data_IF_505910852433
#
_entry.id   IF_505910852433
#
_cell.length_a   1.000
_cell.length_b   1.000
_cell.length_c   1.000
_cell.angle_alpha   90.00
_cell.angle_beta   90.00
_cell.angle_gamma   90.00
#
_symmetry.space_group_name_H-M   'P 1'
#
loop_
_entity.id
_entity.type
_entity.pdbx_description
1 polymer ?
2 polymer ?
3 non-polymer ?
4 non-polymer ?
5 water ?
#
# COMPACT_ATOMS: atom_id res chain seq x y z
N UNK A 1 -2.17 -9.31 4.95
CA UNK A 1 -0.82 -9.50 5.53
C UNK A 1 -0.74 -10.93 6.03
N UNK A 2 0.25 -11.68 5.54
CA UNK A 2 0.50 -13.05 5.96
C UNK A 2 1.68 -13.05 6.91
N UNK A 3 1.54 -13.73 8.04
CA UNK A 3 2.64 -13.87 8.98
C UNK A 3 2.89 -12.64 9.82
N UNK A 4 1.91 -11.74 9.90
CA UNK A 4 2.00 -10.53 10.67
C UNK A 4 1.37 -10.66 12.04
N UNK A 5 0.98 -9.51 12.59
CA UNK A 5 0.39 -9.41 13.92
C UNK A 5 -0.69 -8.34 13.91
N UNK A 6 -1.60 -8.44 14.88
CA UNK A 6 -2.62 -7.41 15.06
C UNK A 6 -1.95 -6.13 15.55
N UNK A 7 -2.12 -5.05 14.77
CA UNK A 7 -1.44 -3.78 15.04
C UNK A 7 -1.86 -3.22 16.39
N UNK A 8 -3.16 -3.26 16.69
CA UNK A 8 -3.74 -2.50 17.78
C UNK A 8 -4.47 -1.30 17.21
N UNK A 9 -5.62 -0.98 17.79
CA UNK A 9 -6.47 0.06 17.22
C UNK A 9 -5.75 1.39 17.13
N UNK A 10 -5.74 1.94 15.92
CA UNK A 10 -5.29 3.29 15.62
C UNK A 10 -3.80 3.49 15.87
N UNK A 11 -3.03 2.40 15.93
CA UNK A 11 -1.58 2.48 16.06
C UNK A 11 -0.88 2.83 14.74
N UNK A 12 -1.60 2.79 13.63
CA UNK A 12 -1.08 3.13 12.30
C UNK A 12 -2.02 4.21 11.75
N UNK A 13 -1.92 5.44 12.26
CA UNK A 13 -3.02 6.42 12.06
C UNK A 13 -3.09 7.02 10.67
N UNK A 14 -2.09 6.78 9.83
CA UNK A 14 -2.08 7.17 8.43
C UNK A 14 -2.67 6.11 7.50
N UNK A 15 -2.98 4.91 7.99
CA UNK A 15 -3.52 3.85 7.16
C UNK A 15 -4.98 4.14 6.85
N UNK A 16 -5.35 4.08 5.58
CA UNK A 16 -6.75 4.19 5.18
C UNK A 16 -7.21 2.93 4.47
N UNK A 17 -8.52 2.73 4.47
CA UNK A 17 -9.19 1.68 3.69
C UNK A 17 -9.96 2.36 2.57
N UNK A 18 -9.78 1.87 1.35
CA UNK A 18 -10.58 2.30 0.20
C UNK A 18 -11.76 1.33 0.08
N UNK A 19 -12.97 1.89 0.06
CA UNK A 19 -14.19 1.11 0.21
C UNK A 19 -15.14 1.40 -0.95
N UNK A 20 -15.71 0.34 -1.52
CA UNK A 20 -16.74 0.44 -2.55
C UNK A 20 -17.89 -0.52 -2.23
N UNK A 21 -18.35 -0.48 -1.00
CA UNK A 21 -19.27 -1.49 -0.48
C UNK A 21 -18.54 -2.68 0.09
N UNK A 22 -17.21 -2.63 0.11
CA UNK A 22 -16.30 -3.62 0.65
C UNK A 22 -14.91 -3.01 0.59
N UNK A 23 -14.02 -3.47 1.45
CA UNK A 23 -12.63 -3.04 1.42
C UNK A 23 -11.95 -3.68 0.22
N UNK A 24 -11.30 -2.87 -0.64
CA UNK A 24 -10.65 -3.42 -1.83
C UNK A 24 -9.17 -3.08 -1.94
N UNK A 25 -8.70 -2.05 -1.25
CA UNK A 25 -7.31 -1.63 -1.31
C UNK A 25 -7.05 -0.75 -0.10
N UNK A 26 -5.77 -0.57 0.25
CA UNK A 26 -5.36 0.39 1.23
C UNK A 26 -4.85 1.68 0.61
N UNK A 27 -4.42 2.58 1.49
CA UNK A 27 -3.82 3.84 1.11
C UNK A 27 -3.17 4.47 2.32
N UNK A 28 -2.50 5.60 2.08
CA UNK A 28 -1.78 6.33 3.12
C UNK A 28 -2.17 7.80 3.07
N UNK A 29 -2.55 8.36 4.21
CA UNK A 29 -2.87 9.78 4.31
C UNK A 29 -1.59 10.60 4.36
N UNK A 30 -1.43 11.54 3.41
CA UNK A 30 -0.22 12.36 3.36
C UNK A 30 -0.45 13.82 3.73
N UNK A 31 -1.69 14.30 3.74
CA UNK A 31 -2.08 15.57 4.34
C UNK A 31 -3.58 15.46 4.56
N UNK A 32 -4.18 16.53 5.10
CA UNK A 32 -5.58 16.42 5.48
C UNK A 32 -6.51 16.19 4.30
N UNK A 33 -6.06 16.43 3.07
CA UNK A 33 -6.93 16.31 1.90
C UNK A 33 -6.47 15.28 0.87
N UNK A 34 -5.36 14.58 1.08
CA UNK A 34 -4.80 13.75 0.03
C UNK A 34 -4.29 12.40 0.55
N UNK A 35 -4.56 11.37 -0.24
CA UNK A 35 -4.18 9.98 0.04
C UNK A 35 -3.34 9.46 -1.13
N UNK A 36 -2.31 8.69 -0.81
CA UNK A 36 -1.51 7.98 -1.81
C UNK A 36 -1.95 6.52 -1.82
N UNK A 37 -2.15 5.96 -3.01
CA UNK A 37 -2.46 4.54 -3.17
C UNK A 37 -1.83 4.05 -4.46
N UNK A 38 -2.21 2.86 -4.90
CA UNK A 38 -1.69 2.28 -6.15
C UNK A 38 -2.59 2.60 -7.33
N UNK A 39 -1.99 2.81 -8.50
CA UNK A 39 -2.77 3.06 -9.70
C UNK A 39 -3.71 1.92 -10.04
N UNK A 40 -3.29 0.68 -9.81
CA UNK A 40 -4.16 -0.46 -10.15
C UNK A 40 -5.38 -0.56 -9.24
N UNK A 41 -5.45 0.24 -8.18
CA UNK A 41 -6.63 0.32 -7.31
C UNK A 41 -7.68 1.31 -7.84
N UNK A 42 -7.42 2.00 -8.94
CA UNK A 42 -8.37 2.99 -9.42
C UNK A 42 -9.71 2.36 -9.78
N UNK A 43 -10.78 3.00 -9.34
CA UNK A 43 -12.14 2.74 -9.81
C UNK A 43 -12.97 3.98 -9.50
N UNK A 44 -14.16 4.06 -10.10
CA UNK A 44 -15.13 5.05 -9.70
C UNK A 44 -15.75 4.68 -8.34
N UNK A 45 -16.27 5.70 -7.65
CA UNK A 45 -17.06 5.46 -6.46
C UNK A 45 -16.27 5.15 -5.21
N UNK A 46 -15.07 5.69 -5.07
CA UNK A 46 -14.25 5.33 -3.91
C UNK A 46 -14.68 6.16 -2.71
N UNK A 47 -14.92 5.48 -1.60
CA UNK A 47 -15.08 6.11 -0.29
C UNK A 47 -13.82 5.81 0.52
N UNK A 48 -13.16 6.85 1.01
CA UNK A 48 -11.98 6.70 1.86
C UNK A 48 -12.44 6.60 3.30
N UNK A 49 -11.96 5.57 3.99
CA UNK A 49 -12.31 5.33 5.39
C UNK A 49 -11.05 5.47 6.23
N UNK A 50 -11.03 6.53 7.04
CA UNK A 50 -9.92 6.88 7.91
C UNK A 50 -10.27 6.51 9.35
N UNK A 51 -9.24 6.35 10.18
CA UNK A 51 -9.45 6.05 11.59
C UNK A 51 -9.94 4.65 11.87
N UNK A 52 -9.80 3.72 10.93
CA UNK A 52 -10.39 2.39 11.05
C UNK A 52 -9.49 1.45 11.83
N UNK A 53 -10.13 0.56 12.60
CA UNK A 53 -9.49 -0.66 13.08
C UNK A 53 -10.29 -1.86 12.58
N UNK A 54 -11.42 -2.16 13.21
CA UNK A 54 -12.34 -3.19 12.69
C UNK A 54 -13.14 -2.57 11.55
N UNK A 55 -12.89 -3.02 10.33
CA UNK A 55 -13.56 -2.44 9.16
C UNK A 55 -15.01 -2.85 9.03
N UNK A 56 -15.49 -3.80 9.84
CA UNK A 56 -16.86 -4.26 9.74
C UNK A 56 -17.75 -3.81 10.89
N UNK A 57 -17.22 -2.99 11.79
CA UNK A 57 -17.97 -2.46 12.93
C UNK A 57 -17.66 -0.98 13.06
N UNK A 58 -18.71 -0.20 13.30
CA UNK A 58 -18.52 1.22 13.62
C UNK A 58 -18.18 1.30 15.11
N UNK A 59 -16.90 1.58 15.41
CA UNK A 59 -16.40 1.54 16.77
C UNK A 59 -16.14 2.90 17.37
N UNK A 60 -16.20 3.93 16.56
CA UNK A 60 -15.72 5.24 16.94
C UNK A 60 -14.38 5.50 16.28
N UNK A 61 -14.10 6.77 16.06
CA UNK A 61 -12.94 7.35 15.41
C UNK A 61 -12.92 7.26 13.88
N UNK A 62 -13.88 6.60 13.25
CA UNK A 62 -13.95 6.55 11.80
C UNK A 62 -14.34 7.90 11.22
N UNK A 63 -13.75 8.22 10.07
CA UNK A 63 -14.23 9.28 9.18
C UNK A 63 -14.36 8.68 7.80
N UNK A 64 -15.55 8.76 7.22
CA UNK A 64 -15.82 8.28 5.87
C UNK A 64 -15.92 9.52 4.96
N UNK A 65 -15.04 9.60 3.96
CA UNK A 65 -15.00 10.77 3.09
C UNK A 65 -14.92 10.28 1.64
N UNK A 66 -15.82 10.77 0.81
CA UNK A 66 -15.75 10.42 -0.61
C UNK A 66 -14.49 10.97 -1.26
N UNK A 67 -13.98 10.22 -2.23
CA UNK A 67 -12.95 10.75 -3.12
C UNK A 67 -13.59 11.75 -4.07
N UNK A 68 -12.98 12.92 -4.20
CA UNK A 68 -13.42 13.90 -5.18
C UNK A 68 -12.60 13.89 -6.46
N UNK A 69 -11.33 13.48 -6.37
CA UNK A 69 -10.46 13.29 -7.51
C UNK A 69 -9.65 12.03 -7.28
N UNK A 70 -9.44 11.23 -8.32
CA UNK A 70 -8.52 10.10 -8.28
C UNK A 70 -7.58 10.26 -9.47
N UNK A 71 -6.30 10.47 -9.19
CA UNK A 71 -5.32 10.87 -10.20
C UNK A 71 -4.31 9.74 -10.34
N UNK A 72 -4.49 8.91 -11.36
CA UNK A 72 -3.56 7.84 -11.70
C UNK A 72 -2.37 8.47 -12.42
N UNK A 73 -1.17 8.00 -12.11
CA UNK A 73 0.01 8.52 -12.79
C UNK A 73 -0.19 8.44 -14.31
N UNK A 74 0.07 9.52 -15.07
CA UNK A 74 -0.19 9.48 -16.51
C UNK A 74 0.61 8.41 -17.26
N UNK A 75 1.73 7.96 -16.69
CA UNK A 75 2.58 6.97 -17.33
C UNK A 75 2.46 5.59 -16.68
N UNK A 76 1.40 5.36 -15.92
CA UNK A 76 1.15 4.03 -15.38
C UNK A 76 1.00 3.02 -16.51
N UNK A 77 1.74 1.91 -16.42
CA UNK A 77 1.70 0.84 -17.42
C UNK A 77 0.97 -0.32 -16.75
N UNK A 78 -0.21 -0.67 -17.26
CA UNK A 78 -1.01 -1.67 -16.58
C UNK A 78 -0.52 -3.09 -16.83
N UNK A 79 0.50 -3.28 -17.67
CA UNK A 79 1.07 -4.61 -17.86
C UNK A 79 2.34 -4.80 -17.05
N UNK A 80 3.25 -3.84 -17.07
CA UNK A 80 4.48 -3.98 -16.30
C UNK A 80 4.33 -3.50 -14.87
N UNK A 81 3.31 -2.69 -14.58
CA UNK A 81 3.04 -2.05 -13.30
C UNK A 81 4.05 -0.97 -12.96
N UNK A 82 4.79 -0.50 -13.94
CA UNK A 82 5.62 0.68 -13.74
C UNK A 82 4.74 1.91 -13.46
N UNK A 83 5.20 2.76 -12.55
CA UNK A 83 4.48 3.97 -12.15
C UNK A 83 3.12 3.63 -11.52
N UNK A 84 3.11 2.63 -10.65
CA UNK A 84 1.89 2.17 -9.99
C UNK A 84 1.63 3.04 -8.76
N UNK A 85 1.13 4.25 -9.02
CA UNK A 85 0.82 5.24 -7.98
C UNK A 85 -0.39 6.05 -8.41
N UNK A 86 -1.24 6.38 -7.42
CA UNK A 86 -2.43 7.19 -7.60
C UNK A 86 -2.55 8.13 -6.41
N UNK A 87 -3.01 9.35 -6.68
CA UNK A 87 -3.33 10.31 -5.63
C UNK A 87 -4.84 10.48 -5.57
N UNK A 88 -5.40 10.43 -4.37
CA UNK A 88 -6.82 10.64 -4.16
C UNK A 88 -7.01 11.93 -3.37
N UNK A 89 -7.79 12.86 -3.90
CA UNK A 89 -8.20 14.06 -3.17
C UNK A 89 -9.54 13.77 -2.48
N UNK A 90 -9.60 14.12 -1.21
CA UNK A 90 -10.81 13.95 -0.42
C UNK A 90 -11.79 15.09 -0.66
N UNK A 91 -13.09 14.77 -0.67
CA UNK A 91 -14.12 15.78 -0.92
C UNK A 91 -14.10 16.88 0.14
N UNK A 92 -13.77 16.52 1.37
CA UNK A 92 -13.60 17.46 2.48
C UNK A 92 -12.34 17.05 3.22
N UNK A 93 -11.71 17.99 3.91
CA UNK A 93 -10.49 17.68 4.65
C UNK A 93 -10.82 16.78 5.85
N UNK A 94 -9.98 15.78 6.06
CA UNK A 94 -10.07 14.99 7.29
C UNK A 94 -9.75 15.82 8.51
N UNK A 95 -10.38 15.45 9.63
CA UNK A 95 -10.06 16.03 10.94
C UNK A 95 -8.88 15.25 11.49
N UNK A 96 -7.74 15.92 11.63
CA UNK A 96 -6.54 15.23 12.10
C UNK A 96 -6.50 15.25 13.62
N UNK A 97 -6.13 14.10 14.19
CA UNK A 97 -6.05 13.86 15.63
C UNK A 97 -5.04 12.74 15.86
N UNK A 98 -4.93 12.23 17.08
CA UNK A 98 -3.96 11.17 17.34
C UNK A 98 -4.26 9.90 16.55
N UNK A 99 -5.52 9.68 16.22
CA UNK A 99 -5.95 8.45 15.56
C UNK A 99 -6.06 8.59 14.04
N UNK A 100 -6.02 9.82 13.53
CA UNK A 100 -6.02 10.08 12.10
C UNK A 100 -4.92 11.10 11.85
N UNK A 101 -3.84 10.68 11.19
CA UNK A 101 -2.65 11.50 11.10
C UNK A 101 -1.95 11.22 9.77
N UNK A 102 -1.28 12.23 9.23
CA UNK A 102 -0.57 12.05 7.98
C UNK A 102 0.80 11.44 8.24
N UNK A 103 1.35 10.83 7.19
CA UNK A 103 2.71 10.27 7.19
C UNK A 103 3.58 11.09 6.26
N UNK A 104 4.80 11.38 6.69
CA UNK A 104 5.73 12.18 5.91
C UNK A 104 6.23 11.46 4.67
N UNK A 105 6.40 12.22 3.59
CA UNK A 105 7.07 11.71 2.41
C UNK A 105 8.58 11.69 2.64
N UNK A 106 9.30 10.84 1.93
CA UNK A 106 10.75 10.72 2.16
C UNK A 106 11.51 11.89 1.56
N UNK A 107 12.66 12.15 2.16
CA UNK A 107 13.64 13.09 1.62
C UNK A 107 14.74 12.39 0.84
N UNK A 108 14.91 11.09 1.04
CA UNK A 108 15.91 10.28 0.36
C UNK A 108 15.35 8.86 0.30
N UNK A 109 15.87 8.06 -0.62
CA UNK A 109 15.51 6.65 -0.67
C UNK A 109 16.16 5.92 0.51
N UNK A 110 15.57 4.79 0.89
CA UNK A 110 16.05 3.99 2.00
C UNK A 110 17.00 2.89 1.51
N UNK A 111 17.99 2.57 2.35
CA UNK A 111 18.99 1.57 2.02
C UNK A 111 18.46 0.16 2.28
N UNK A 112 19.05 -0.80 1.57
CA UNK A 112 18.76 -2.19 1.83
C UNK A 112 19.02 -2.53 3.29
N UNK A 113 18.14 -3.36 3.86
CA UNK A 113 18.25 -3.76 5.25
C UNK A 113 17.52 -2.85 6.21
N UNK A 114 17.07 -1.69 5.76
CA UNK A 114 16.23 -0.85 6.62
C UNK A 114 14.94 -1.59 6.94
N UNK A 115 14.56 -1.55 8.21
CA UNK A 115 13.31 -2.17 8.64
C UNK A 115 12.12 -1.25 8.40
N UNK A 116 11.05 -1.82 7.91
CA UNK A 116 9.86 -1.07 7.58
C UNK A 116 8.63 -1.76 8.17
N UNK A 117 7.56 -0.99 8.26
CA UNK A 117 6.26 -1.46 8.72
C UNK A 117 5.30 -1.47 7.54
N UNK A 118 4.75 -2.64 7.23
CA UNK A 118 3.77 -2.83 6.15
C UNK A 118 2.47 -3.22 6.82
N UNK A 119 1.37 -2.64 6.39
CA UNK A 119 0.09 -2.84 7.09
C UNK A 119 -1.07 -2.91 6.11
N UNK A 120 -2.15 -3.57 6.55
CA UNK A 120 -3.36 -3.66 5.75
C UNK A 120 -4.34 -4.68 6.25
N UNK A 121 -5.48 -4.72 5.55
CA UNK A 121 -6.58 -5.63 5.81
C UNK A 121 -6.67 -6.75 4.77
N UNK A 122 -5.58 -7.04 4.10
CA UNK A 122 -5.55 -8.10 3.13
C UNK A 122 -5.59 -9.50 3.74
N UNK A 123 -5.71 -10.48 2.84
CA UNK A 123 -5.72 -11.89 3.17
C UNK A 123 -4.55 -12.23 4.09
N UNK A 124 -4.81 -13.06 5.09
CA UNK A 124 -3.81 -13.52 6.04
C UNK A 124 -3.31 -14.93 5.75
N UNK A 125 -3.76 -15.56 4.66
CA UNK A 125 -3.29 -16.90 4.31
C UNK A 125 -2.55 -16.90 2.98
N UNK A 126 -1.48 -17.69 2.91
CA UNK A 126 -0.72 -17.84 1.67
C UNK A 126 -1.33 -18.89 0.74
N UNK A 127 -2.18 -19.76 1.28
CA UNK A 127 -2.99 -20.69 0.50
C UNK A 127 -4.41 -20.60 1.03
N UNK A 128 -5.36 -20.29 0.17
CA UNK A 128 -6.72 -20.06 0.60
C UNK A 128 -6.93 -18.61 0.94
N UNK A 129 -8.07 -18.32 1.58
CA UNK A 129 -8.38 -16.94 1.94
C UNK A 129 -8.98 -16.84 3.33
N UNK A 130 -8.48 -15.85 4.08
CA UNK A 130 -9.09 -15.44 5.35
C UNK A 130 -8.87 -13.93 5.45
N UNK A 131 -9.95 -13.18 5.48
CA UNK A 131 -9.86 -11.73 5.51
C UNK A 131 -10.12 -11.22 6.92
N UNK A 132 -9.20 -10.43 7.49
CA UNK A 132 -9.34 -10.04 8.90
C UNK A 132 -10.29 -8.87 9.07
N UNK A 133 -10.91 -8.80 10.25
CA UNK A 133 -11.68 -7.61 10.59
C UNK A 133 -10.78 -6.46 10.98
N UNK A 134 -9.71 -6.73 11.73
CA UNK A 134 -8.84 -5.68 12.27
C UNK A 134 -7.52 -5.57 11.50
N UNK A 135 -6.88 -4.42 11.65
CA UNK A 135 -5.68 -4.12 10.86
C UNK A 135 -4.51 -4.99 11.30
N UNK A 136 -3.76 -5.49 10.32
CA UNK A 136 -2.59 -6.31 10.56
C UNK A 136 -1.33 -5.59 10.10
N UNK A 137 -0.21 -5.98 10.70
CA UNK A 137 1.08 -5.30 10.58
C UNK A 137 2.16 -6.35 10.36
N UNK A 138 3.21 -5.96 9.64
CA UNK A 138 4.38 -6.81 9.43
C UNK A 138 5.64 -5.95 9.40
N UNK A 139 6.65 -6.34 10.17
CA UNK A 139 7.97 -5.72 10.07
C UNK A 139 8.77 -6.46 9.00
N UNK A 140 9.33 -5.71 8.05
CA UNK A 140 10.00 -6.33 6.91
C UNK A 140 11.14 -5.46 6.43
N UNK A 141 12.25 -6.05 6.01
CA UNK A 141 13.38 -5.26 5.50
C UNK A 141 13.31 -5.01 4.01
N UNK A 142 13.90 -3.88 3.61
CA UNK A 142 14.15 -3.62 2.20
C UNK A 142 15.26 -4.56 1.71
N UNK A 143 15.04 -5.17 0.55
CA UNK A 143 16.04 -6.06 -0.03
C UNK A 143 16.93 -5.31 -1.02
N UNK A 144 18.09 -5.89 -1.30
CA UNK A 144 19.03 -5.27 -2.24
C UNK A 144 18.46 -5.35 -3.65
N UNK A 145 18.88 -4.38 -4.48
CA UNK A 145 18.44 -4.40 -5.87
C UNK A 145 18.87 -5.68 -6.56
N UNK A 146 20.07 -6.18 -6.28
CA UNK A 146 20.53 -7.37 -6.97
C UNK A 146 19.70 -8.59 -6.59
N UNK A 147 19.29 -8.69 -5.32
CA UNK A 147 18.45 -9.83 -4.94
C UNK A 147 17.05 -9.68 -5.51
N UNK A 148 16.55 -8.45 -5.56
CA UNK A 148 15.22 -8.24 -6.12
C UNK A 148 15.16 -8.64 -7.59
N UNK A 149 16.15 -8.22 -8.39
CA UNK A 149 16.20 -8.56 -9.81
C UNK A 149 16.47 -10.04 -10.02
N UNK A 150 17.24 -10.66 -9.13
CA UNK A 150 17.44 -12.11 -9.23
C UNK A 150 16.12 -12.85 -9.03
N UNK A 151 15.29 -12.39 -8.10
CA UNK A 151 14.01 -13.02 -7.82
C UNK A 151 13.02 -12.81 -8.97
N UNK A 152 13.06 -11.65 -9.60
CA UNK A 152 12.08 -11.26 -10.62
C UNK A 152 12.81 -10.75 -11.86
N UNK A 153 13.46 -11.64 -12.60
CA UNK A 153 14.26 -11.19 -13.75
C UNK A 153 13.41 -10.50 -14.80
N UNK A 154 13.90 -9.35 -15.27
CA UNK A 154 13.22 -8.60 -16.33
C UNK A 154 11.96 -7.88 -15.90
N UNK A 155 11.62 -7.85 -14.61
CA UNK A 155 10.34 -7.32 -14.17
C UNK A 155 10.46 -6.15 -13.21
N UNK A 156 11.64 -5.85 -12.69
CA UNK A 156 11.84 -4.81 -11.70
C UNK A 156 12.36 -3.56 -12.39
N UNK A 157 11.55 -2.50 -12.36
CA UNK A 157 12.01 -1.22 -12.91
C UNK A 157 12.66 -0.38 -11.81
N UNK A 158 13.25 0.74 -12.22
CA UNK A 158 13.84 1.67 -11.27
C UNK A 158 12.81 2.26 -10.31
N UNK A 159 11.51 2.09 -10.58
CA UNK A 159 10.46 2.62 -9.73
C UNK A 159 9.85 1.57 -8.83
N UNK A 160 10.56 0.45 -8.62
CA UNK A 160 10.09 -0.63 -7.78
C UNK A 160 11.20 -1.08 -6.85
N UNK A 161 10.82 -1.64 -5.69
CA UNK A 161 11.76 -2.31 -4.82
C UNK A 161 11.08 -3.50 -4.17
N UNK A 162 11.89 -4.44 -3.70
CA UNK A 162 11.41 -5.59 -2.98
C UNK A 162 11.62 -5.39 -1.48
N UNK A 163 10.71 -5.96 -0.69
CA UNK A 163 10.86 -5.98 0.75
C UNK A 163 10.23 -7.26 1.25
N UNK A 164 10.73 -7.75 2.38
CA UNK A 164 10.18 -8.93 3.00
C UNK A 164 11.22 -10.02 3.15
N UNK A 165 10.85 -11.24 2.81
CA UNK A 165 11.56 -12.43 3.20
C UNK A 165 11.63 -13.35 2.01
N UNK A 166 12.71 -14.11 1.95
CA UNK A 166 12.89 -15.12 0.92
C UNK A 166 12.59 -16.52 1.41
N UNK A 167 12.49 -16.72 2.74
CA UNK A 167 12.23 -18.04 3.28
C UNK A 167 10.75 -18.40 3.27
N UNK A 168 9.88 -17.47 2.91
CA UNK A 168 8.45 -17.71 2.90
C UNK A 168 7.79 -17.40 4.22
N UNK A 169 6.48 -17.19 4.16
CA UNK A 169 5.65 -17.12 5.34
C UNK A 169 5.28 -15.73 5.81
N UNK A 170 5.90 -14.67 5.27
CA UNK A 170 5.67 -13.31 5.74
C UNK A 170 5.62 -12.37 4.54
N UNK A 171 4.49 -11.72 4.30
CA UNK A 171 4.36 -10.89 3.10
C UNK A 171 3.04 -10.11 3.15
N UNK A 172 2.93 -9.10 2.29
CA UNK A 172 1.64 -8.49 1.96
C UNK A 172 0.89 -9.40 0.98
N UNK A 173 -0.44 -9.24 0.92
CA UNK A 173 -1.28 -10.15 0.14
C UNK A 173 -2.51 -9.40 -0.38
N UNK A 174 -3.42 -10.14 -1.04
CA UNK A 174 -4.54 -9.49 -1.71
C UNK A 174 -5.43 -8.75 -0.71
N UNK A 175 -5.72 -7.49 -1.02
CA UNK A 175 -6.35 -6.55 -0.13
C UNK A 175 -5.41 -5.54 0.49
N UNK A 176 -4.11 -5.78 0.42
CA UNK A 176 -3.12 -4.86 0.94
C UNK A 176 -2.64 -3.83 -0.07
N UNK A 177 -2.89 -4.05 -1.36
CA UNK A 177 -2.46 -3.12 -2.40
C UNK A 177 -2.80 -1.69 -2.05
N UNK A 178 -1.90 -0.79 -2.41
CA UNK A 178 -2.08 0.62 -2.19
C UNK A 178 -1.67 1.10 -0.83
N UNK A 179 -1.49 0.20 0.13
CA UNK A 179 -1.17 0.57 1.48
C UNK A 179 0.30 0.86 1.68
N UNK A 180 0.63 1.23 2.91
CA UNK A 180 1.94 1.81 3.21
C UNK A 180 3.05 0.81 3.51
N UNK A 181 4.26 1.23 3.11
CA UNK A 181 5.52 0.69 3.60
C UNK A 181 6.25 1.88 4.21
N UNK A 182 6.38 1.89 5.53
CA UNK A 182 6.91 3.04 6.26
C UNK A 182 8.20 2.63 6.93
N UNK A 183 9.23 3.43 6.73
CA UNK A 183 10.57 3.11 7.21
C UNK A 183 11.11 4.37 7.88
N UNK A 184 11.44 4.25 9.16
CA UNK A 184 11.96 5.39 9.93
C UNK A 184 11.06 6.62 9.79
N UNK A 185 9.75 6.41 9.86
CA UNK A 185 8.80 7.50 9.84
C UNK A 185 8.52 8.13 8.49
N UNK A 186 8.96 7.52 7.39
CA UNK A 186 8.73 8.04 6.05
C UNK A 186 8.04 7.00 5.21
N UNK A 187 7.13 7.44 4.33
CA UNK A 187 6.43 6.55 3.41
C UNK A 187 7.35 6.24 2.22
N UNK A 188 7.96 5.06 2.24
CA UNK A 188 8.90 4.67 1.19
C UNK A 188 8.27 3.78 0.14
N UNK A 189 7.17 3.11 0.43
CA UNK A 189 6.62 2.16 -0.54
C UNK A 189 5.12 2.13 -0.53
N UNK A 190 4.58 1.63 -1.64
CA UNK A 190 3.16 1.33 -1.85
C UNK A 190 3.06 -0.15 -2.21
N UNK A 191 2.21 -0.91 -1.51
CA UNK A 191 2.01 -2.31 -1.84
C UNK A 191 1.51 -2.42 -3.28
N UNK A 192 2.19 -3.26 -4.10
CA UNK A 192 1.89 -3.33 -5.53
C UNK A 192 1.62 -4.76 -5.99
N UNK A 193 2.64 -5.63 -6.04
CA UNK A 193 2.47 -6.94 -6.65
C UNK A 193 3.48 -7.94 -6.11
N UNK A 194 3.31 -9.20 -6.54
CA UNK A 194 4.27 -10.25 -6.26
C UNK A 194 3.86 -11.50 -7.02
N UNK A 195 4.71 -12.52 -6.95
CA UNK A 195 4.33 -13.85 -7.45
C UNK A 195 3.70 -14.59 -6.29
N UNK A 196 2.37 -14.64 -6.27
CA UNK A 196 1.70 -15.16 -5.10
C UNK A 196 1.99 -14.28 -3.89
N UNK A 197 1.76 -14.86 -2.71
CA UNK A 197 1.99 -14.18 -1.45
C UNK A 197 2.78 -15.11 -0.55
N UNK A 198 3.85 -14.61 0.07
CA UNK A 198 4.59 -15.33 1.11
C UNK A 198 5.22 -16.63 0.60
N UNK A 199 5.50 -16.70 -0.71
CA UNK A 199 6.15 -17.85 -1.29
C UNK A 199 7.67 -17.73 -1.19
N UNK A 200 8.32 -18.87 -1.01
CA UNK A 200 9.79 -18.91 -0.97
C UNK A 200 10.37 -18.27 -2.23
N UNK A 201 11.37 -17.41 -2.02
CA UNK A 201 12.14 -16.75 -3.06
C UNK A 201 11.33 -15.77 -3.89
N UNK A 202 10.15 -15.38 -3.44
CA UNK A 202 9.30 -14.43 -4.17
C UNK A 202 8.82 -13.38 -3.19
N UNK A 203 9.64 -12.37 -2.92
CA UNK A 203 9.24 -11.32 -1.98
C UNK A 203 8.24 -10.36 -2.61
N UNK A 204 7.61 -9.55 -1.76
CA UNK A 204 6.72 -8.53 -2.28
C UNK A 204 7.45 -7.44 -3.03
N UNK A 205 6.75 -6.86 -4.01
CA UNK A 205 7.26 -5.74 -4.81
C UNK A 205 6.39 -4.51 -4.53
N UNK A 206 7.07 -3.36 -4.42
CA UNK A 206 6.49 -2.13 -3.92
C UNK A 206 6.89 -0.97 -4.81
N UNK A 207 5.98 -0.02 -5.00
CA UNK A 207 6.31 1.20 -5.72
C UNK A 207 7.26 2.06 -4.88
N UNK A 208 8.31 2.58 -5.50
CA UNK A 208 9.38 3.34 -4.84
C UNK A 208 8.94 4.80 -4.73
N UNK A 209 8.36 5.17 -3.59
CA UNK A 209 7.74 6.48 -3.41
C UNK A 209 8.76 7.61 -3.53
N UNK A 210 10.02 7.39 -3.11
CA UNK A 210 10.99 8.48 -3.19
C UNK A 210 11.14 9.03 -4.60
N UNK A 211 10.88 8.22 -5.63
CA UNK A 211 11.03 8.69 -7.00
C UNK A 211 9.89 9.60 -7.43
N UNK A 212 8.83 9.68 -6.63
CA UNK A 212 7.61 10.40 -6.99
C UNK A 212 7.34 11.61 -6.12
N UNK A 213 8.23 11.96 -5.19
CA UNK A 213 7.94 13.04 -4.26
C UNK A 213 7.69 14.35 -5.01
N UNK A 214 8.54 14.68 -6.00
CA UNK A 214 8.32 15.90 -6.78
C UNK A 214 6.99 15.85 -7.54
N UNK A 215 6.68 14.71 -8.15
CA UNK A 215 5.44 14.57 -8.89
C UNK A 215 4.25 14.74 -7.97
N UNK A 216 4.30 14.15 -6.78
CA UNK A 216 3.22 14.28 -5.82
C UNK A 216 3.02 15.74 -5.45
N UNK A 217 4.10 16.42 -5.07
CA UNK A 217 4.00 17.81 -4.66
C UNK A 217 3.47 18.68 -5.79
N UNK A 218 3.99 18.49 -7.01
CA UNK A 218 3.52 19.31 -8.13
C UNK A 218 2.04 19.06 -8.42
N UNK A 219 1.61 17.81 -8.35
CA UNK A 219 0.21 17.49 -8.62
C UNK A 219 -0.71 18.05 -7.55
N UNK A 220 -0.35 17.91 -6.27
CA UNK A 220 -1.17 18.48 -5.22
C UNK A 220 -1.25 20.00 -5.37
N UNK A 221 -0.13 20.66 -5.68
CA UNK A 221 -0.10 22.12 -5.75
C UNK A 221 -0.99 22.66 -6.85
N UNK A 222 -1.21 21.88 -7.92
CA UNK A 222 -1.99 22.32 -9.08
C UNK A 222 -3.43 21.83 -9.03
N UNK A 223 -3.84 21.12 -7.98
CA UNK A 223 -5.20 20.58 -7.86
C UNK A 223 -5.83 21.00 -6.53
N UNK B 1 2.68 -15.01 -14.00
CA UNK B 1 2.66 -15.49 -12.64
C UNK B 1 2.50 -14.29 -11.68
N UNK B 2 2.86 -13.09 -12.15
CA UNK B 2 2.70 -11.87 -11.35
C UNK B 2 1.22 -11.60 -11.09
N UNK B 3 0.90 -11.21 -9.86
CA UNK B 3 -0.45 -10.72 -9.61
C UNK B 3 -0.41 -9.52 -8.67
N UNK B 4 -1.31 -8.57 -8.90
CA UNK B 4 -1.45 -7.44 -8.01
C UNK B 4 -2.12 -7.90 -6.70
N UNK B 5 -2.02 -7.04 -5.68
CA UNK B 5 -2.51 -7.36 -4.35
C UNK B 5 -3.80 -6.60 -4.00
N UNK B 6 -4.64 -6.38 -5.01
CA UNK B 6 -5.96 -5.77 -4.87
C UNK B 6 -7.04 -6.84 -4.69
N UNK B 7 -8.24 -6.40 -4.32
CA UNK B 7 -9.44 -7.22 -4.32
C UNK B 7 -10.33 -6.75 -5.47
N UNK B 8 -10.52 -7.53 -6.53
CA UNK B 8 -9.87 -8.83 -6.84
C UNK B 8 -8.46 -8.59 -7.40
N UNK B 9 -7.63 -9.61 -7.38
CA UNK B 9 -6.28 -9.46 -7.96
C UNK B 9 -6.35 -9.43 -9.48
N UNK B 10 -5.37 -8.75 -10.06
CA UNK B 10 -5.14 -8.75 -11.50
C UNK B 10 -3.92 -9.64 -11.73
N UNK B 11 -4.07 -10.69 -12.52
CA UNK B 11 -2.95 -11.59 -12.76
C UNK B 11 -2.48 -11.53 -14.21
N UNK B 12 -1.24 -11.94 -14.39
CA UNK B 12 -0.57 -11.91 -15.68
C UNK B 12 -0.03 -13.29 -16.02
N UNK B 13 0.18 -13.57 -17.31
CA UNK B 13 0.66 -14.91 -17.71
C UNK B 13 1.94 -15.33 -17.03
N UNK B 14 2.87 -14.41 -16.79
CA UNK B 14 4.10 -14.78 -16.10
C UNK B 14 3.87 -15.26 -14.62
X LIG C 1 -14.73 0.47 12.02
X LIG D 1 -2.97 -13.29 -9.90
X LIG D 1 -1.50 -13.01 -9.46
X LIG D 1 -3.79 -13.26 -11.06
X LIG D 1 -5.11 -13.57 -10.75
X LIG D 1 -5.16 -13.74 -9.44
X LIG D 1 -3.88 -13.56 -8.92
X LIG D 1 -0.90 -13.07 -10.20
X LIG D 1 -1.21 -13.61 -8.78
X LIG D 1 -5.82 -13.63 -11.35
#
# INVERSE_FOLDING_TARGET
IVGGYTCGANTVPYQVSLNSGYHFCGGSLINSQWVVSAAHCYKSGIQVRLGEDNINVVEGNEQFISASKSIVHPSYNSNTLNNDIMLIKLKSAASLNSRVASISLPTSCASAGTQCLISGWGNTKSSGTSYPDVLKCLKAPILSDSSCKSAYPGQITSNMFCAGYLEGGKDSCQGDSGGPVVCSGKLQGIVSWGSGCAQKNKPGVYTKVCNYVSWIKQTIASN
GRATKSIPPIAFPD
CA CA
WMH N C C1 C2 N1 N2 H1 H2 H5
#
